data_IF_734535073017
#
_entry.id   IF_734535073017
#
_cell.length_a   1.000
_cell.length_b   1.000
_cell.length_c   1.000
_cell.angle_alpha   90.00
_cell.angle_beta   90.00
_cell.angle_gamma   90.00
#
_symmetry.space_group_name_H-M   'P 1'
#
loop_
_entity.id
_entity.type
_entity.pdbx_description
1 polymer ?
#
# COMPACT_ATOMS: atom_id res chain seq x y z
N UNK A 1 7.83 -14.64 -9.92
CA UNK A 1 8.60 -13.96 -10.84
C UNK A 1 8.28 -13.00 -10.43
N UNK A 2 9.42 -11.36 -10.23
CA UNK A 2 9.39 -10.51 -9.95
C UNK A 2 9.02 -9.17 -11.26
N UNK A 3 7.96 -8.62 -10.90
CA UNK A 3 7.72 -7.75 -11.78
C UNK A 3 8.69 -6.83 -12.64
N UNK A 4 9.13 -6.65 -13.26
CA UNK A 4 9.83 -5.69 -13.60
C UNK A 4 9.61 -4.43 -14.58
N UNK A 5 7.97 -4.68 -14.57
CA UNK A 5 7.68 -3.09 -15.07
C UNK A 5 7.50 -2.03 -13.82
N UNK A 6 7.09 -2.43 -13.03
CA UNK A 6 7.35 -1.44 -11.62
C UNK A 6 8.56 -0.76 -11.30
N UNK A 7 8.43 0.66 -11.13
CA UNK A 7 9.56 1.00 -11.16
C UNK A 7 10.44 0.81 -10.01
N UNK A 8 11.94 1.00 -9.71
CA UNK A 8 12.46 0.58 -8.51
C UNK A 8 12.01 1.43 -7.38
N UNK A 9 11.28 0.44 -6.23
CA UNK A 9 11.29 1.11 -4.77
C UNK A 9 11.87 2.07 -4.73
N UNK A 10 12.09 3.33 -4.79
CA UNK A 10 12.46 4.75 -3.81
C UNK A 10 13.29 3.88 -2.20
N UNK A 11 14.20 4.12 -2.38
CA UNK A 11 15.04 3.20 -0.75
C UNK A 11 14.35 3.82 0.62
N UNK A 12 13.15 3.96 0.66
CA UNK A 12 12.06 4.26 1.79
C UNK A 12 11.80 2.38 2.77
N UNK A 13 10.83 2.80 3.69
CA UNK A 13 10.52 2.10 4.32
C UNK A 13 9.60 0.54 3.70
N UNK A 14 10.84 -0.13 3.50
CA UNK A 14 10.29 -1.43 2.63
C UNK A 14 9.19 -2.16 3.46
N UNK A 15 8.53 -2.16 4.76
CA UNK A 15 7.41 -2.87 5.77
C UNK A 15 6.60 -2.08 5.15
N UNK A 16 6.69 -0.27 5.45
CA UNK A 16 5.39 0.07 4.54
C UNK A 16 5.09 0.17 3.65
N UNK A 17 5.96 -0.13 2.53
CA UNK A 17 5.75 -0.42 1.23
C UNK A 17 5.00 -1.58 1.08
N UNK A 18 5.44 -2.78 1.55
CA UNK A 18 5.01 -3.87 1.84
C UNK A 18 3.59 -4.15 2.27
N UNK A 19 3.00 -3.03 3.00
CA UNK A 19 1.67 -2.97 3.94
C UNK A 19 0.95 -2.35 3.03
N UNK A 20 1.49 -1.15 2.24
CA UNK A 20 0.42 -0.66 0.98
C UNK A 20 -0.01 -1.83 0.11
N UNK A 21 1.18 -2.63 -0.29
CA UNK A 21 1.02 -3.55 -1.37
C UNK A 21 -0.06 -4.27 -1.25
N UNK A 22 -0.20 -4.72 0.10
CA UNK A 22 -0.94 -5.94 0.91
C UNK A 22 -2.54 -5.29 0.86
N UNK A 23 -2.12 -4.55 1.41
CA UNK A 23 -3.67 -3.04 1.61
C UNK A 23 -4.24 -3.43 0.10
N UNK A 24 -3.53 -2.96 -0.90
CA UNK A 24 -4.04 -2.48 -2.28
C UNK A 24 -4.61 -3.62 -2.27
N UNK A 25 -4.10 -4.91 -2.38
CA UNK A 25 -4.72 -6.50 -3.17
C UNK A 25 -5.91 -6.80 -2.35
N UNK A 26 -6.21 -6.38 -1.06
CA UNK A 26 -7.32 -6.34 0.40
C UNK A 26 -8.38 -5.77 -0.86
N UNK A 27 -7.66 -4.49 -1.81
CA UNK A 27 -9.09 -3.66 -1.29
C UNK A 27 -9.14 -3.96 -2.60
N UNK A 28 -8.58 -4.40 -3.51
CA UNK A 28 -8.93 -4.77 -5.39
C UNK A 28 -9.47 -5.97 -5.36
N UNK A 29 -8.50 -6.90 -4.95
CA UNK A 29 -8.82 -8.56 -5.33
C UNK A 29 -9.59 -9.08 -4.77
N UNK A 30 -9.67 -8.84 -3.24
CA UNK A 30 -10.61 -9.67 -2.11
C UNK A 30 -12.15 -8.61 -2.47
N UNK A 31 -12.01 -7.45 -3.22
CA UNK A 31 -13.08 -6.28 -3.12
C UNK A 31 -13.59 -5.67 -1.66
N UNK A 32 -12.41 -5.38 -0.60
CA UNK A 32 -13.01 -5.42 0.47
C UNK A 32 -12.21 -4.06 1.25
N UNK A 33 -12.09 -3.04 0.05
CA UNK A 33 -11.56 -1.37 0.62
C UNK A 33 -11.75 -0.95 2.13
N UNK A 34 -13.16 -1.38 2.52
CA UNK A 34 -13.56 -0.55 3.74
C UNK A 34 -12.47 -1.47 5.08
N UNK A 35 -12.21 -2.49 4.86
CA UNK A 35 -11.27 -3.51 5.38
C UNK A 35 -9.87 -3.17 5.34
N UNK A 36 -9.47 -2.32 4.17
CA UNK A 36 -7.76 -2.24 4.14
C UNK A 36 -8.06 -0.85 4.33
N UNK A 37 -8.90 -0.08 4.59
CA UNK A 37 -9.05 1.39 5.26
C UNK A 37 -8.96 1.05 6.89
N UNK A 38 -9.82 0.32 7.66
CA UNK A 38 -9.74 0.06 9.12
C UNK A 38 -8.43 -0.98 9.32
N UNK A 39 -7.68 -1.52 8.88
CA UNK A 39 -6.53 -1.93 9.16
C UNK A 39 -5.47 -0.52 9.06
N UNK A 40 -5.59 -0.26 7.67
CA UNK A 40 -4.66 1.12 7.80
C UNK A 40 -4.90 1.63 9.10
N UNK A 41 -6.15 2.21 9.31
CA UNK A 41 -6.15 3.52 10.58
C UNK A 41 -5.89 2.44 12.04
N UNK A 42 -6.15 0.63 11.69
CA UNK A 42 -5.66 0.12 13.91
C UNK A 42 -4.30 -0.27 14.01
N UNK A 43 -3.25 -0.24 12.31
CA UNK A 43 -2.02 0.20 12.26
C UNK A 43 -1.39 1.72 13.06
N UNK A 44 -2.67 2.60 12.99
CA UNK A 44 -2.06 4.25 13.28
C UNK A 44 -1.53 4.80 12.39
N UNK A 45 -1.55 4.12 10.68
CA UNK A 45 -0.91 4.36 9.96
C UNK A 45 -2.25 5.32 9.13
N UNK A 46 -1.58 6.51 8.47
CA UNK A 46 -2.37 6.99 7.10
C UNK A 46 -1.37 7.10 5.62
N UNK A 47 -2.43 7.71 4.91
CA UNK A 47 -2.40 7.25 3.52
C UNK A 47 -0.93 7.99 3.32
N UNK A 48 -1.04 9.02 3.93
CA UNK A 48 0.52 9.78 3.98
C UNK A 48 2.09 9.14 4.55
N UNK A 49 1.78 8.60 5.38
CA UNK A 49 3.25 7.52 6.29
C UNK A 49 3.63 6.60 5.07
N UNK A 50 2.29 5.84 4.26
CA UNK A 50 2.69 4.87 3.04
C UNK A 50 3.09 5.85 1.70
N UNK A 51 2.97 7.38 1.42
CA UNK A 51 3.71 7.90 0.80
C UNK A 51 4.77 8.27 0.80
N UNK A 52 5.40 8.85 2.17
CA UNK A 52 6.35 9.32 2.45
C UNK A 52 7.60 7.96 2.69
N UNK A 53 7.06 6.73 2.87
CA UNK A 53 7.91 5.33 2.60
C UNK A 53 7.91 4.92 1.26
N UNK A 54 7.53 5.88 0.13
CA UNK A 54 7.85 5.25 -0.95
C UNK A 54 6.87 4.06 -1.49
N UNK A 55 5.63 4.05 -0.93
CA UNK A 55 4.65 2.76 -1.56
C UNK A 55 4.61 3.73 -2.96
N UNK A 56 4.05 2.48 -3.73
CA UNK A 56 3.33 2.36 -5.34
C UNK A 56 1.96 3.28 -5.29
N UNK A 57 1.68 4.74 -6.05
CA UNK A 57 0.84 5.57 -5.95
C UNK A 57 -0.14 4.49 -6.59
N UNK A 58 -0.18 3.04 -7.12
CA UNK A 58 -1.78 2.77 -7.90
C UNK A 58 -1.85 1.80 -5.94
N UNK A 59 -1.07 1.49 -4.91
CA UNK A 59 -1.37 0.65 -4.00
C UNK A 59 -2.59 2.07 -3.12
N UNK A 60 -1.64 2.63 -3.18
CA UNK A 60 -2.68 3.93 -2.42
C UNK A 60 -3.76 4.39 -3.15
N UNK A 61 -4.10 4.51 -4.43
CA UNK A 61 -5.37 4.92 -5.56
C UNK A 61 -6.58 3.78 -4.38
N UNK A 62 -5.97 2.50 -4.59
CA UNK A 62 -6.90 1.94 -3.16
C UNK A 62 -7.29 1.88 -2.58
N UNK A 63 -6.54 2.63 -1.72
CA UNK A 63 -6.58 2.65 -0.75
C UNK A 63 -7.59 4.36 -0.01
N UNK A 64 -7.55 4.58 -0.82
CA UNK A 64 -8.28 6.36 -1.11
C UNK A 64 -9.95 6.24 -0.54
#
# INVERSE_FOLDING_TARGET
MVDLTKPPRIQGDARLQGIACALGELAETHKEPALAKRVLASLGLTIEDLRAAGADPHDLTLLR
#
